data_IF_339169076553
#
_entry.id   IF_339169076553
#
_cell.length_a   1.000
_cell.length_b   1.000
_cell.length_c   1.000
_cell.angle_alpha   90.00
_cell.angle_beta   90.00
_cell.angle_gamma   90.00
#
_symmetry.space_group_name_H-M   'P 1'
#
loop_
_entity.id
_entity.type
_entity.pdbx_description
1 polymer ?
#
# COMPACT_ATOMS: atom_id res chain seq x y z
N UNK A 1 1.60 -35.76 -4.36
CA UNK A 1 0.38 -35.00 -4.66
C UNK A 1 0.15 -33.32 -3.99
N UNK A 2 0.43 -32.91 -4.73
CA UNK A 2 0.25 -31.30 -4.38
C UNK A 2 -0.94 -30.93 -3.24
N UNK A 3 -1.01 -30.89 -2.04
CA UNK A 3 -2.28 -30.38 -1.28
C UNK A 3 -3.06 -29.84 -1.74
N UNK A 4 -4.35 -30.29 -1.70
CA UNK A 4 -5.67 -29.38 -2.18
C UNK A 4 -5.52 -28.06 -1.59
N UNK A 5 -5.85 -26.64 -2.44
CA UNK A 5 -5.86 -25.73 -2.21
C UNK A 5 -6.79 -25.21 -1.09
N UNK A 6 -6.72 -24.67 -0.13
CA UNK A 6 -7.05 -23.98 1.12
C UNK A 6 -8.43 -22.84 0.63
N UNK A 7 -9.84 -23.55 0.71
CA UNK A 7 -10.73 -22.86 0.69
C UNK A 7 -11.33 -22.17 1.51
N UNK A 8 -11.19 -22.09 2.63
CA UNK A 8 -11.74 -22.04 4.02
C UNK A 8 -12.14 -20.08 3.61
N UNK A 9 -13.44 -19.78 3.83
CA UNK A 9 -14.20 -18.64 3.71
C UNK A 9 -13.47 -17.65 4.33
N UNK A 10 -13.22 -16.31 4.53
CA UNK A 10 -12.44 -15.08 5.07
C UNK A 10 -13.46 -14.88 5.88
N UNK A 11 -13.48 -14.20 7.46
CA UNK A 11 -14.10 -13.67 8.08
C UNK A 11 -13.81 -12.26 7.70
N UNK A 12 -15.37 -11.63 7.52
CA UNK A 12 -15.22 -10.39 6.83
C UNK A 12 -16.39 -9.55 7.52
N UNK A 13 -16.59 -8.13 7.85
CA UNK A 13 -17.29 -7.15 8.43
C UNK A 13 -18.27 -6.61 7.08
N UNK A 14 -19.12 -6.37 6.94
CA UNK A 14 -20.34 -5.39 5.96
C UNK A 14 -20.97 -4.46 6.96
N UNK A 15 -20.47 -3.35 6.81
CA UNK A 15 -21.52 -2.35 7.98
C UNK A 15 -23.19 -2.39 7.31
N UNK A 16 -23.85 -2.36 8.48
CA UNK A 16 -25.19 -1.67 8.24
C UNK A 16 -25.30 -0.81 6.97
N UNK A 17 -24.44 0.26 7.13
CA UNK A 17 -24.93 1.22 5.56
C UNK A 17 -24.57 0.63 4.31
N UNK A 18 -23.36 0.01 4.43
CA UNK A 18 -22.92 -0.69 3.26
C UNK A 18 -24.01 -1.70 2.55
N UNK A 19 -24.48 -3.17 3.83
CA UNK A 19 -25.45 -3.64 3.16
C UNK A 19 -26.89 -2.85 2.75
N UNK A 20 -27.41 -2.06 3.31
CA UNK A 20 -28.89 -0.99 2.79
C UNK A 20 -28.58 -0.68 1.69
N UNK A 21 -27.51 -0.39 0.99
CA UNK A 21 -26.70 0.26 -0.05
C UNK A 21 -26.66 -0.65 -1.14
N UNK A 22 -26.28 -1.78 -0.66
CA UNK A 22 -25.62 -3.27 -1.76
C UNK A 22 -26.86 -3.68 -1.76
N UNK A 23 -27.82 -3.74 -0.84
CA UNK A 23 -29.07 -4.45 -0.90
C UNK A 23 -30.07 -4.45 -2.00
N UNK A 24 -30.20 -2.51 -2.28
CA UNK A 24 -30.92 -1.57 -3.47
C UNK A 24 -30.09 -2.33 -4.46
N UNK A 25 -28.49 -2.29 -4.63
CA UNK A 25 -28.29 -2.76 -6.07
C UNK A 25 -28.07 -4.22 -6.54
N UNK A 26 -28.60 -5.01 -5.67
CA UNK A 26 -28.84 -6.38 -5.40
C UNK A 26 -30.21 -6.65 -5.96
N UNK A 27 -31.61 -6.03 -5.72
CA UNK A 27 -32.66 -6.32 -5.98
C UNK A 27 -33.15 -5.89 -7.09
N UNK A 28 -32.49 -4.91 -8.08
CA UNK A 28 -32.06 -4.74 -9.29
C UNK A 28 -32.05 -5.65 -10.46
N UNK A 29 -31.06 -7.16 -9.83
CA UNK A 29 -30.41 -7.91 -10.34
C UNK A 29 -30.68 -9.27 -9.54
N UNK A 30 -31.78 -9.63 -10.00
CA UNK A 30 -32.57 -11.21 -9.04
C UNK A 30 -31.42 -12.25 -9.67
N UNK A 31 -30.66 -13.16 -8.22
CA UNK A 31 -30.12 -13.68 -8.77
C UNK A 31 -28.52 -13.77 -8.69
N UNK A 32 -28.13 -12.48 -8.78
CA UNK A 32 -26.56 -11.83 -8.25
C UNK A 32 -26.50 -11.77 -7.22
N UNK A 33 -24.84 -12.17 -6.61
CA UNK A 33 -24.48 -12.37 -5.28
C UNK A 33 -23.19 -11.30 -5.51
N UNK A 34 -22.94 -10.36 -4.25
CA UNK A 34 -21.46 -9.23 -4.66
C UNK A 34 -20.38 -10.41 -4.82
N UNK A 35 -19.44 -10.21 -5.82
CA UNK A 35 -18.43 -10.68 -5.96
C UNK A 35 -17.11 -9.59 -5.37
N UNK A 36 -16.19 -9.77 -4.49
CA UNK A 36 -14.75 -9.42 -4.42
C UNK A 36 -13.90 -9.88 -5.02
N UNK A 37 -13.27 -8.82 -5.90
CA UNK A 37 -11.70 -9.44 -5.94
C UNK A 37 -10.96 -8.35 -5.17
N UNK A 38 -9.86 -9.06 -5.03
CA UNK A 38 -8.96 -8.48 -4.14
C UNK A 38 -7.27 -8.76 -4.72
N UNK A 39 -6.72 -7.93 -5.89
CA UNK A 39 -5.83 -8.27 -6.77
C UNK A 39 -4.42 -8.00 -5.67
N UNK A 40 -2.75 -8.55 -6.36
CA UNK A 40 -1.83 -8.73 -5.68
C UNK A 40 -1.47 -7.25 -5.08
N UNK A 41 -1.89 -6.30 -5.35
CA UNK A 41 -1.44 -5.01 -4.89
C UNK A 41 -3.10 -4.46 -3.58
N UNK A 42 -3.73 -5.55 -3.20
CA UNK A 42 -5.11 -5.29 -2.31
C UNK A 42 -5.76 -4.21 -2.66
N UNK A 43 -5.66 -4.01 -3.97
CA UNK A 43 -7.14 -3.04 -4.71
C UNK A 43 -8.11 -4.11 -5.25
N UNK A 44 -9.17 -3.41 -4.32
CA UNK A 44 -10.31 -4.34 -4.18
C UNK A 44 -11.68 -3.78 -5.56
N UNK A 45 -11.92 -4.53 -6.10
CA UNK A 45 -12.75 -4.52 -6.96
C UNK A 45 -13.86 -5.49 -6.56
N UNK A 46 -15.20 -4.32 -7.15
CA UNK A 46 -16.60 -5.01 -6.47
C UNK A 46 -17.16 -5.08 -8.39
N UNK A 47 -18.06 -6.09 -8.26
CA UNK A 47 -19.22 -6.05 -9.21
C UNK A 47 -20.04 -7.63 -8.52
N UNK A 48 -21.50 -7.14 -9.38
CA UNK A 48 -22.58 -8.16 -9.82
C UNK A 48 -22.19 -9.34 -10.04
N UNK A 49 -22.01 -10.90 -9.29
CA UNK A 49 -21.71 -12.01 -10.69
C UNK A 49 -22.74 -13.19 -10.43
N UNK A 50 -23.05 -13.68 -10.84
CA UNK A 50 -24.41 -14.88 -10.51
C UNK A 50 -23.58 -15.53 -9.42
N UNK A 51 -25.22 -15.99 -8.96
CA UNK A 51 -24.70 -17.07 -7.71
C UNK A 51 -23.83 -17.96 -7.87
N UNK A 52 -22.81 -18.55 -7.51
CA UNK A 52 -22.77 -19.69 -7.56
C UNK A 52 -22.32 -20.68 -6.22
N UNK A 53 -22.65 -21.61 -5.68
CA UNK A 53 -22.49 -22.54 -5.10
C UNK A 53 -21.41 -22.93 -4.89
N UNK A 54 -20.49 -22.93 -5.53
CA UNK A 54 -19.26 -23.50 -5.15
C UNK A 54 -18.19 -22.24 -5.16
N UNK A 55 -18.68 -20.89 -4.95
CA UNK A 55 -17.73 -20.02 -4.50
C UNK A 55 -17.56 -19.78 -3.15
N UNK A 56 -15.85 -19.39 -2.85
CA UNK A 56 -15.54 -19.22 -1.45
C UNK A 56 -16.32 -17.64 -1.40
N UNK A 57 -17.36 -17.95 -0.11
CA UNK A 57 -18.03 -17.20 0.35
C UNK A 57 -18.47 -16.80 1.97
N UNK A 58 -18.15 -15.43 2.07
CA UNK A 58 -18.80 -15.27 3.63
C UNK A 58 -19.74 -14.57 3.57
N UNK A 59 -20.16 -14.79 4.57
CA UNK A 59 -21.90 -13.96 4.91
C UNK A 59 -21.52 -12.99 6.20
N UNK A 60 -21.61 -11.63 5.94
CA UNK A 60 -22.12 -10.70 6.92
C UNK A 60 -23.42 -9.95 7.06
N UNK A 61 -23.91 -9.77 7.95
CA UNK A 61 -25.10 -9.08 7.98
C UNK A 61 -26.15 -9.20 6.94
N UNK A 62 -26.28 -10.45 6.80
CA UNK A 62 -27.28 -11.62 5.56
C UNK A 62 -27.11 -10.73 4.24
N UNK A 63 -25.40 -10.68 4.15
CA UNK A 63 -24.89 -10.24 2.77
C UNK A 63 -24.03 -11.47 2.64
N UNK A 64 -24.36 -12.23 1.39
CA UNK A 64 -23.50 -12.82 0.78
C UNK A 64 -22.33 -12.33 0.32
N UNK A 65 -21.10 -12.72 -0.02
CA UNK A 65 -20.26 -12.24 -0.75
C UNK A 65 -19.19 -13.09 -1.31
N UNK A 66 -18.82 -12.67 -2.39
CA UNK A 66 -18.01 -14.32 -3.31
C UNK A 66 -17.10 -13.58 -3.44
N UNK A 67 -15.91 -14.52 -3.54
CA UNK A 67 -14.31 -14.73 -3.99
C UNK A 67 -14.09 -15.30 -4.76
N UNK A 68 -12.69 -15.25 -5.49
CA UNK A 68 -11.99 -16.18 -6.21
C UNK A 68 -10.73 -16.68 -4.92
N UNK A 69 -10.04 -17.69 -5.17
CA UNK A 69 -9.17 -18.32 -4.00
C UNK A 69 -8.02 -16.88 -3.88
N UNK A 70 -7.37 -16.71 -5.07
CA UNK A 70 -6.56 -15.16 -4.26
C UNK A 70 -7.08 -14.39 -3.46
N UNK A 71 -8.23 -13.83 -3.97
CA UNK A 71 -9.24 -12.79 -3.06
C UNK A 71 -9.75 -13.05 -1.52
N UNK A 72 -9.81 -14.69 -1.78
CA UNK A 72 -10.48 -15.10 -0.36
C UNK A 72 -9.23 -15.23 0.38
N UNK A 73 -8.07 -15.31 0.36
CA UNK A 73 -6.51 -15.19 0.60
C UNK A 73 -6.38 -13.66 1.33
N UNK A 74 -6.77 -13.34 0.53
CA UNK A 74 -6.70 -11.73 0.65
C UNK A 74 -7.88 -10.85 1.64
N UNK A 75 -8.78 -11.41 1.76
CA UNK A 75 -9.98 -10.71 2.40
C UNK A 75 -10.02 -11.44 3.82
N UNK A 76 -9.31 -11.76 4.58
CA UNK A 76 -9.42 -12.33 5.53
C UNK A 76 -9.43 -10.64 6.63
N UNK A 77 -10.28 -10.97 7.50
CA UNK A 77 -10.88 -9.40 8.58
C UNK A 77 -10.87 -8.45 8.45
N UNK A 78 -11.30 -7.80 6.38
CA UNK A 78 -11.93 -6.73 5.94
C UNK A 78 -13.09 -6.39 6.31
N UNK A 79 -12.93 -5.12 6.42
CA UNK A 79 -14.57 -4.42 6.62
C UNK A 79 -14.63 -3.61 5.32
N UNK A 80 -16.20 -3.70 4.88
CA UNK A 80 -16.60 -3.27 3.84
C UNK A 80 -17.60 -2.22 4.28
N UNK A 81 -17.55 -0.53 3.88
CA UNK A 81 -18.49 0.10 4.30
C UNK A 81 -18.68 0.89 3.52
N UNK A 82 -19.74 1.74 3.81
CA UNK A 82 -20.54 2.97 2.82
C UNK A 82 -19.86 3.98 2.93
N UNK A 83 -19.49 4.72 2.66
CA UNK A 83 -18.61 6.33 2.97
C UNK A 83 -19.34 7.54 2.32
N UNK A 84 -20.29 8.30 2.70
CA UNK A 84 -20.76 9.64 1.99
C UNK A 84 -20.00 10.69 2.37
N UNK A 85 -18.63 11.11 1.89
CA UNK A 85 -18.30 12.36 1.96
C UNK A 85 -18.15 13.10 0.81
N UNK A 86 -17.41 14.14 1.52
CA UNK A 86 -16.39 15.28 0.28
C UNK A 86 -16.10 14.80 -0.74
N UNK A 87 -15.40 13.73 -0.75
CA UNK A 87 -14.72 12.85 -2.00
C UNK A 87 -15.47 12.10 -2.79
N UNK A 88 -16.55 11.58 -2.15
CA UNK A 88 -17.90 11.05 -3.11
C UNK A 88 -18.67 9.87 -2.39
N UNK A 89 -19.39 9.66 -2.77
CA UNK A 89 -19.98 8.53 -2.45
C UNK A 89 -19.71 7.33 -3.15
N UNK A 90 -19.30 5.98 -2.14
CA UNK A 90 -19.20 4.64 -2.52
C UNK A 90 -18.83 4.03 -1.45
N UNK A 91 -18.17 2.30 -1.77
CA UNK A 91 -17.87 1.89 -0.97
C UNK A 91 -16.27 1.75 -0.50
N UNK A 92 -15.95 1.66 0.78
CA UNK A 92 -14.88 1.36 1.22
C UNK A 92 -14.51 0.41 1.28
N UNK A 93 -13.16 -0.16 1.48
CA UNK A 93 -12.74 -1.29 2.25
C UNK A 93 -11.64 -1.06 3.13
N UNK A 94 -11.62 -1.10 4.44
CA UNK A 94 -10.15 -1.63 5.33
C UNK A 94 -10.12 -2.92 5.27
N UNK A 95 -8.47 -3.42 4.62
CA UNK A 95 -7.82 -4.29 4.65
C UNK A 95 -6.81 -4.38 5.62
N UNK A 96 -6.99 -4.75 6.66
CA UNK A 96 -5.71 -5.19 7.55
C UNK A 96 -4.46 -5.73 7.22
N UNK A 97 -4.69 -6.68 5.89
CA UNK A 97 -3.69 -7.17 5.33
C UNK A 97 -2.63 -6.17 3.96
N UNK A 98 -3.34 -5.55 3.69
CA UNK A 98 -3.06 -4.51 2.79
C UNK A 98 -1.48 -3.98 3.36
N UNK A 99 -0.61 -3.80 2.54
CA UNK A 99 0.47 -2.97 2.98
C UNK A 99 0.09 -1.31 3.38
N UNK A 100 0.97 -1.35 4.62
CA UNK A 100 0.73 -0.02 4.98
C UNK A 100 1.17 1.16 3.77
N UNK A 101 0.18 2.23 3.79
CA UNK A 101 0.82 3.21 2.58
C UNK A 101 1.69 3.76 2.93
N UNK A 102 2.73 4.11 1.70
CA UNK A 102 3.88 4.82 1.97
C UNK A 102 3.39 5.86 2.89
N UNK A 103 4.00 6.46 3.67
CA UNK A 103 4.34 7.34 4.74
C UNK A 103 5.09 8.43 4.02
N UNK A 104 4.82 9.99 4.03
CA UNK A 104 5.30 10.85 4.18
C UNK A 104 6.39 11.78 5.20
N UNK A 105 7.18 11.52 4.70
CA UNK A 105 8.54 11.88 6.19
C UNK A 105 9.10 13.35 5.82
N UNK A 106 9.20 14.37 6.80
CA UNK A 106 9.77 15.63 5.72
C UNK A 106 11.25 15.22 6.32
N UNK A 107 11.76 16.24 5.81
CA UNK A 107 13.46 15.94 5.86
C UNK A 107 14.17 16.34 7.43
N UNK A 108 13.68 16.87 8.24
CA UNK A 108 13.56 17.22 9.73
C UNK A 108 13.43 16.00 10.54
N UNK A 109 12.14 15.22 10.16
CA UNK A 109 12.05 13.81 11.04
C UNK A 109 13.08 12.60 10.21
N UNK A 110 13.61 12.54 9.20
CA UNK A 110 14.24 12.21 8.38
C UNK A 110 15.84 11.74 8.68
N UNK A 111 16.00 13.37 8.65
CA UNK A 111 17.19 13.33 9.93
C UNK A 111 17.65 12.92 11.06
N UNK A 112 16.56 13.03 12.21
CA UNK A 112 16.42 12.68 13.32
C UNK A 112 16.34 11.26 13.33
N UNK A 113 15.79 10.72 12.61
CA UNK A 113 15.45 9.00 12.36
C UNK A 113 16.47 8.46 11.87
N UNK A 114 17.16 9.04 10.84
CA UNK A 114 18.62 8.62 10.44
C UNK A 114 19.79 8.49 11.41
N UNK A 115 19.79 9.80 12.41
CA UNK A 115 21.11 10.26 13.35
C UNK A 115 20.96 8.43 14.70
N UNK A 116 19.73 8.56 14.70
CA UNK A 116 19.22 7.52 15.78
C UNK A 116 19.41 5.89 15.44
N UNK A 117 19.73 5.73 13.80
CA UNK A 117 19.87 4.53 13.29
C UNK A 117 18.52 3.74 13.14
N UNK A 118 17.50 4.51 13.54
CA UNK A 118 15.84 3.72 13.01
C UNK A 118 15.32 3.90 11.49
N UNK A 119 16.32 4.31 10.32
CA UNK A 119 16.10 4.34 9.08
C UNK A 119 17.31 4.03 8.43
N UNK A 120 17.26 3.44 6.99
CA UNK A 120 17.86 3.81 5.68
C UNK A 120 17.50 4.60 5.28
N UNK A 121 17.92 5.41 5.00
CA UNK A 121 17.76 6.55 3.48
C UNK A 121 18.66 5.65 2.41
N UNK A 122 17.57 5.75 1.07
CA UNK A 122 17.94 5.77 -0.13
C UNK A 122 18.06 6.48 -0.99
N UNK A 123 18.73 6.89 -1.49
CA UNK A 123 18.63 7.99 -2.54
C UNK A 123 18.31 7.34 -4.01
N UNK A 124 17.40 8.06 -4.60
CA UNK A 124 17.16 7.59 -6.13
C UNK A 124 17.24 8.26 -7.03
N UNK A 125 18.34 9.72 -7.01
CA UNK A 125 18.41 10.29 -8.08
C UNK A 125 19.63 9.68 -8.72
N UNK A 126 19.87 9.60 -9.89
CA UNK A 126 21.07 9.48 -10.59
C UNK A 126 22.02 10.02 -9.97
N UNK A 127 23.12 9.00 -10.24
CA UNK A 127 24.90 9.18 -10.10
C UNK A 127 25.62 10.80 -10.16
N UNK A 128 25.20 11.13 -11.44
CA UNK A 128 25.54 12.73 -11.58
C UNK A 128 25.12 13.90 -10.50
N UNK A 129 23.48 13.91 -10.35
CA UNK A 129 22.96 14.07 -9.41
C UNK A 129 23.46 14.36 -8.20
N UNK A 130 23.43 13.23 -7.51
CA UNK A 130 24.61 12.98 -6.36
C UNK A 130 25.76 13.67 -6.29
N UNK A 131 26.80 13.51 -7.49
CA UNK A 131 28.23 13.86 -7.17
C UNK A 131 28.18 15.44 -7.51
N UNK A 132 26.81 16.22 -7.57
CA UNK A 132 26.28 17.56 -7.29
C UNK A 132 25.79 17.95 -5.73
N UNK A 133 25.23 17.45 -5.65
CA UNK A 133 25.09 17.60 -3.90
C UNK A 133 24.40 16.04 -3.16
N UNK A 134 24.79 15.82 -1.82
CA UNK A 134 24.59 14.62 -1.25
C UNK A 134 24.40 14.88 0.22
N UNK A 135 23.22 14.31 1.02
CA UNK A 135 23.16 14.32 1.90
C UNK A 135 24.75 14.00 2.86
N UNK A 136 24.95 14.39 3.99
CA UNK A 136 26.50 14.48 5.17
C UNK A 136 26.21 13.32 5.86
N UNK A 137 25.07 12.33 5.49
CA UNK A 137 24.92 11.13 6.39
C UNK A 137 25.21 9.75 5.54
N UNK A 138 25.09 9.00 6.39
CA UNK A 138 25.06 7.70 5.74
C UNK A 138 23.43 7.60 4.82
N UNK A 139 23.76 6.98 3.46
CA UNK A 139 23.00 6.65 2.59
C UNK A 139 23.33 5.18 1.70
N UNK A 140 21.97 5.07 1.06
CA UNK A 140 21.94 3.53 -0.02
C UNK A 140 21.74 4.48 -1.54
N UNK A 141 22.15 3.62 -2.39
CA UNK A 141 22.22 4.16 -3.59
C UNK A 141 21.03 3.01 -4.56
N UNK A 142 20.16 3.57 -5.30
CA UNK A 142 18.68 3.14 -6.04
C UNK A 142 19.81 2.52 -7.30
N UNK A 143 20.46 2.38 -7.75
CA UNK A 143 21.53 1.59 -8.83
C UNK A 143 22.45 0.48 -9.17
N UNK A 144 22.32 0.13 -10.24
CA UNK A 144 23.23 -1.12 -10.08
C UNK A 144 22.93 -1.96 -9.27
N UNK A 145 23.65 -3.09 -8.67
CA UNK A 145 23.57 -3.85 -7.50
C UNK A 145 22.70 -3.49 -6.42
N UNK A 146 22.69 -2.10 -5.96
CA UNK A 146 22.66 -2.06 -4.61
C UNK A 146 20.57 -2.17 -4.65
N UNK A 147 20.20 -2.26 -6.01
CA UNK A 147 19.04 -2.75 -5.91
C UNK A 147 18.40 -3.70 -5.74
N UNK A 148 18.83 -4.39 -6.36
CA UNK A 148 18.41 -6.30 -5.61
C UNK A 148 19.15 -6.57 -4.18
N UNK A 149 20.15 -5.86 -3.87
CA UNK A 149 20.33 -6.01 -2.65
C UNK A 149 19.38 -5.38 -1.57
N UNK A 150 18.85 -4.55 -1.92
CA UNK A 150 17.82 -3.25 -1.43
C UNK A 150 16.56 -3.99 -1.55
N UNK A 151 15.84 -4.62 -2.35
CA UNK A 151 14.74 -5.48 -2.42
C UNK A 151 14.87 -7.13 -1.67
N UNK A 152 15.88 -7.38 -1.43
CA UNK A 152 16.49 -8.32 -0.59
C UNK A 152 16.37 -8.63 1.01
N UNK A 153 15.99 -7.26 1.04
CA UNK A 153 16.23 -6.78 2.68
C UNK A 153 14.79 -7.45 3.41
N UNK A 154 14.74 -7.77 4.42
CA UNK A 154 13.91 -8.12 5.48
C UNK A 154 12.63 -6.96 5.46
N UNK A 155 11.20 -7.33 5.51
CA UNK A 155 10.27 -6.87 4.94
C UNK A 155 9.55 -5.40 5.42
N UNK A 156 10.61 -5.68 6.81
CA UNK A 156 10.24 -5.05 8.17
C UNK A 156 11.35 -3.75 8.68
N UNK A 157 12.35 -3.99 7.62
CA UNK A 157 13.25 -2.69 7.41
C UNK A 157 13.04 -1.61 7.03
N UNK A 158 13.10 -0.51 7.80
CA UNK A 158 12.78 0.66 7.76
C UNK A 158 13.84 1.39 6.28
N UNK A 159 12.88 1.91 5.51
CA UNK A 159 13.37 2.52 4.15
C UNK A 159 12.70 3.80 3.71
N UNK A 160 13.26 4.88 4.16
CA UNK A 160 13.37 6.20 3.55
C UNK A 160 13.68 6.59 2.05
N UNK A 161 12.98 6.87 0.98
CA UNK A 161 13.31 7.30 -0.39
C UNK A 161 13.67 8.90 -0.42
N UNK A 162 14.75 8.98 -0.84
CA UNK A 162 15.10 10.61 -1.32
C UNK A 162 14.97 10.45 -3.06
N UNK A 163 14.57 11.77 -3.32
CA UNK A 163 14.91 12.39 -4.26
C UNK A 163 15.05 13.58 -4.41
N UNK A 164 15.00 14.68 -5.58
CA UNK A 164 15.45 16.01 -5.87
C UNK A 164 14.34 16.33 -4.86
N UNK A 165 12.87 16.54 -5.39
CA UNK A 165 11.58 17.10 -4.87
C UNK A 165 10.39 15.96 -4.12
N UNK A 166 11.06 14.95 -4.02
CA UNK A 166 9.98 14.18 -3.65
C UNK A 166 8.82 13.42 -4.58
N UNK A 167 8.68 13.63 -5.71
CA UNK A 167 8.27 12.91 -7.08
C UNK A 167 8.84 11.24 -7.48
N UNK A 168 9.89 11.15 -7.62
CA UNK A 168 10.90 9.93 -7.63
C UNK A 168 11.13 8.92 -7.07
N UNK A 169 11.10 9.73 -5.85
CA UNK A 169 10.93 8.65 -4.42
C UNK A 169 9.88 7.75 -3.97
N UNK A 170 9.01 8.89 -4.00
CA UNK A 170 7.52 8.42 -3.69
C UNK A 170 7.27 7.09 -4.48
N UNK A 171 7.45 6.80 -6.01
CA UNK A 171 7.26 5.82 -6.92
C UNK A 171 8.17 5.06 -6.18
N UNK A 172 9.46 4.77 -6.15
CA UNK A 172 9.94 3.86 -5.43
C UNK A 172 9.51 2.99 -4.16
N UNK A 173 9.03 4.34 -3.23
CA UNK A 173 8.92 3.55 -2.02
C UNK A 173 7.44 2.96 -2.32
N UNK A 174 6.70 3.57 -3.50
CA UNK A 174 5.36 2.56 -3.66
C UNK A 174 6.12 1.43 -4.64
N UNK A 175 6.90 1.26 -5.13
CA UNK A 175 7.63 -0.17 -5.45
C UNK A 175 7.93 -1.06 -4.49
N UNK A 176 8.64 -0.50 -3.32
CA UNK A 176 9.21 -1.21 -2.40
C UNK A 176 8.19 -1.75 -1.44
N UNK A 177 6.71 -0.97 -1.36
CA UNK A 177 5.53 -0.91 -0.66
C UNK A 177 4.79 -2.53 -1.38
N UNK A 178 4.71 -2.69 -2.52
CA UNK A 178 4.17 -4.00 -3.81
C UNK A 178 4.87 -5.16 -3.18
N UNK A 179 6.80 -4.52 -3.07
CA UNK A 179 7.50 -5.97 -2.59
C UNK A 179 6.82 -6.47 -1.27
N UNK A 180 6.41 -6.13 -0.53
CA UNK A 180 5.97 -5.79 0.93
C UNK A 180 6.43 -5.33 1.93
N UNK A 181 7.14 -4.36 1.37
CA UNK A 181 7.78 -3.91 2.51
C UNK A 181 6.72 -3.29 3.73
N UNK A 182 7.27 -3.05 4.99
CA UNK A 182 6.10 -2.52 5.83
C UNK A 182 6.11 -1.37 6.33
N UNK A 183 7.15 -1.01 6.17
CA UNK A 183 7.77 0.50 6.47
C UNK A 183 8.46 1.26 5.65
N UNK A 184 7.54 1.88 4.93
CA UNK A 184 8.46 2.88 3.69
C UNK A 184 7.82 4.10 3.69
N UNK A 185 8.93 4.85 3.21
CA UNK A 185 8.89 6.08 3.46
C UNK A 185 8.78 6.94 2.55
N UNK A 186 8.15 8.21 1.82
CA UNK A 186 8.92 9.19 0.78
C UNK A 186 9.54 10.78 1.74
N UNK A 187 10.73 11.01 1.86
CA UNK A 187 10.96 12.19 2.18
C UNK A 187 10.97 12.95 0.96
N UNK A 188 9.92 13.88 1.93
CA UNK A 188 8.89 15.25 0.86
C UNK A 188 10.03 16.11 1.00
N UNK A 189 9.80 16.62 -0.05
CA UNK A 189 10.64 18.16 -0.46
C UNK A 189 12.01 17.72 -0.99
N UNK A 190 12.56 16.40 -0.82
CA UNK A 190 13.28 15.74 -1.38
C UNK A 190 15.22 16.73 -1.02
N UNK A 191 16.12 16.63 -1.99
CA UNK A 191 17.72 16.90 -1.35
C UNK A 191 17.34 18.73 -1.08
N UNK A 192 16.24 18.98 -2.12
CA UNK A 192 16.19 20.64 -1.92
C UNK A 192 15.63 20.93 -0.53
N UNK A 193 14.55 20.57 -0.23
CA UNK A 193 13.96 20.87 1.60
C UNK A 193 15.34 20.48 2.40
N UNK A 194 16.25 19.06 2.27
CA UNK A 194 17.04 18.94 2.94
C UNK A 194 18.25 20.00 3.24
N UNK A 195 18.70 20.39 1.93
CA UNK A 195 19.53 21.83 1.87
C UNK A 195 18.80 22.86 2.45
N UNK A 196 17.65 23.29 2.34
CA UNK A 196 17.03 24.36 3.24
C UNK A 196 17.34 24.03 5.25
N UNK A 197 16.57 23.10 5.08
CA UNK A 197 16.09 22.59 6.41
C UNK A 197 16.95 21.94 7.48
N UNK A 198 17.96 21.49 7.09
CA UNK A 198 18.64 20.68 7.63
C UNK A 198 19.82 20.83 7.64
N UNK A 199 20.11 20.57 6.40
CA UNK A 199 21.37 21.00 6.16
C UNK A 199 22.08 21.84 4.90
N UNK A 200 22.12 23.40 5.44
CA UNK A 200 22.34 24.68 4.56
C UNK A 200 23.62 24.69 3.72
N UNK A 201 24.81 23.22 4.36
CA UNK A 201 26.39 23.05 3.61
C UNK A 201 26.07 22.37 2.13
N UNK A 202 24.96 21.39 2.29
CA UNK A 202 24.49 20.56 1.24
C UNK A 202 24.23 21.58 -0.09
N UNK A 203 24.83 21.38 -1.38
CA UNK A 203 24.44 22.56 -2.39
C UNK A 203 23.17 22.18 -3.31
N UNK A 204 22.55 23.37 -3.64
CA UNK A 204 21.36 23.18 -4.72
C UNK A 204 22.15 23.26 -6.19
N UNK A 205 21.00 22.72 -6.75
CA UNK A 205 21.06 22.73 -8.19
C UNK A 205 19.55 22.70 -9.08
#
# INVERSE_FOLDING_TARGET
GLAAPDRTPPRITVTPAAVEMLRGALADSPGASLQLGIDARFQPNFQLAPHDDNAIAAESNGLRVQFDLASARRAEGITIDWVDDIRGKGLAIDNPNAPKAVQELSVRDADDQLRAGSITVVDVRPADERAIAAINAPFETFDGDNRARLEALPKDTALAFLCHHGGRSAQAAEQFRALGFTKVSNITGGIDAWSNEVDNGVPKY
#
